data_IF_528905306068
#
_entry.id   IF_528905306068
#
_cell.length_a   1.000
_cell.length_b   1.000
_cell.length_c   1.000
_cell.angle_alpha   90.00
_cell.angle_beta   90.00
_cell.angle_gamma   90.00
#
_symmetry.space_group_name_H-M   'P 1'
#
loop_
_entity.id
_entity.type
_entity.pdbx_description
1 polymer ?
#
# COMPACT_ATOMS: atom_id res chain seq x y z
N UNK A 1 5.61 0.73 -9.00
CA UNK A 1 4.24 0.05 -8.29
C UNK A 1 3.82 -1.19 -7.94
N UNK A 2 3.62 -1.68 -6.97
CA UNK A 2 2.91 -2.98 -6.74
C UNK A 2 2.16 -4.15 -7.65
N UNK A 3 2.77 -4.94 -7.55
CA UNK A 3 1.52 -5.90 -8.18
C UNK A 3 0.44 -5.96 -7.56
N UNK A 4 -0.68 -6.31 -8.36
CA UNK A 4 -2.35 -6.73 -8.14
C UNK A 4 -2.24 -7.58 -6.81
N UNK A 5 -1.22 -8.82 -6.70
CA UNK A 5 -1.30 -9.88 -6.26
C UNK A 5 -1.10 -9.46 -4.73
N UNK A 6 -0.32 -8.61 -4.20
CA UNK A 6 -0.08 -8.03 -3.52
C UNK A 6 -1.24 -7.23 -2.89
N UNK A 7 -1.44 -6.11 -3.47
CA UNK A 7 -2.69 -5.60 -2.40
C UNK A 7 -3.34 -6.43 -2.25
N UNK A 8 -4.08 -7.96 -3.36
CA UNK A 8 -5.30 -8.67 -3.15
C UNK A 8 -5.02 -9.47 -1.62
N UNK A 9 -3.77 -9.80 -1.72
CA UNK A 9 -3.14 -10.39 0.14
C UNK A 9 -3.34 -9.45 0.79
N UNK A 10 -2.84 -8.37 0.39
CA UNK A 10 -2.93 -7.65 1.27
C UNK A 10 -4.77 -6.86 2.58
N UNK A 11 -5.86 -7.43 1.31
CA UNK A 11 -7.41 -7.24 2.10
C UNK A 11 -7.61 -7.82 3.19
N UNK A 12 -7.91 -6.94 4.18
CA UNK A 12 -8.26 -7.31 5.48
C UNK A 12 -7.57 -6.80 6.44
N UNK A 13 -6.39 -6.04 5.62
CA UNK A 13 -4.72 -5.84 6.96
C UNK A 13 -4.65 -4.44 6.74
N UNK A 14 -4.29 -3.54 7.89
CA UNK A 14 -3.79 -2.29 7.99
C UNK A 14 -2.93 -2.04 6.68
N UNK A 15 -2.93 -0.89 6.03
CA UNK A 15 -2.36 0.15 4.94
C UNK A 15 -2.48 1.30 5.20
N UNK A 16 -1.17 2.05 4.57
CA UNK A 16 -0.99 3.46 4.76
C UNK A 16 -0.95 4.04 3.46
N UNK A 17 -1.60 4.89 3.18
CA UNK A 17 -1.43 5.33 1.58
C UNK A 17 -1.56 6.80 1.71
N UNK A 18 0.08 7.15 0.79
CA UNK A 18 0.24 8.28 1.08
C UNK A 18 -0.09 9.52 -0.03
N UNK A 19 -1.11 9.90 -0.68
CA UNK A 19 -1.33 10.88 -1.65
C UNK A 19 -0.10 11.85 -2.01
N UNK A 20 -0.44 12.36 -3.85
CA UNK A 20 0.67 12.89 -4.10
C UNK A 20 -0.19 14.52 -3.76
N UNK A 21 -0.72 14.62 -2.96
CA UNK A 21 -1.08 15.81 -2.15
C UNK A 21 -0.34 16.45 -0.63
N UNK A 22 0.21 15.16 -0.39
CA UNK A 22 0.47 15.09 0.69
C UNK A 22 0.21 14.30 2.29
N UNK A 23 -1.45 14.42 1.95
CA UNK A 23 -2.39 13.24 2.85
C UNK A 23 -2.06 12.48 2.87
N UNK A 24 -2.10 11.78 4.68
CA UNK A 24 -1.84 10.14 4.74
C UNK A 24 -3.18 9.85 5.12
N UNK A 25 -3.62 8.70 4.47
CA UNK A 25 -4.55 7.87 4.83
C UNK A 25 -4.45 6.27 5.76
N UNK A 26 -4.57 6.65 6.68
CA UNK A 26 -4.39 4.79 7.22
C UNK A 26 -5.99 4.12 8.02
N UNK A 27 -5.67 2.88 7.49
CA UNK A 27 -7.02 2.05 7.09
C UNK A 27 -6.70 0.74 7.09
N UNK A 28 -8.02 0.01 7.27
CA UNK A 28 -8.10 -1.47 6.22
C UNK A 28 -8.27 -1.79 5.30
N UNK A 29 -7.75 -2.12 4.22
CA UNK A 29 -8.01 -2.26 2.96
C UNK A 29 -8.77 -3.40 2.88
N UNK A 30 -9.72 -2.98 2.26
CA UNK A 30 -11.06 -3.22 1.76
C UNK A 30 -11.13 -3.92 0.81
N UNK A 31 -10.98 -3.29 -0.27
CA UNK A 31 -10.97 -4.24 -1.65
C UNK A 31 -10.06 -3.20 -2.85
N UNK A 32 -9.72 -3.81 -4.13
CA UNK A 32 -9.11 -2.81 -5.09
C UNK A 32 -9.74 -3.48 -6.03
N UNK A 33 -9.09 -2.74 -6.95
CA UNK A 33 -9.42 -3.29 -8.47
C UNK A 33 -8.17 -2.96 -9.39
N UNK A 34 -8.04 -3.32 -10.93
CA UNK A 34 -7.28 -3.95 -11.67
C UNK A 34 -5.92 -2.45 -12.05
N UNK A 35 -6.99 -1.29 -12.05
CA UNK A 35 -6.42 0.36 -11.84
C UNK A 35 -5.95 0.70 -10.58
N UNK A 36 -5.77 -0.49 -9.50
CA UNK A 36 -5.23 0.26 -8.26
C UNK A 36 -6.00 1.00 -7.64
N UNK A 37 -7.39 1.31 -8.01
CA UNK A 37 -8.09 2.16 -6.88
C UNK A 37 -8.44 1.55 -5.48
N UNK A 38 -8.63 2.09 -4.60
CA UNK A 38 -8.33 1.09 -3.37
C UNK A 38 -9.50 1.78 -2.40
N UNK A 39 -10.12 1.03 -1.91
CA UNK A 39 -11.04 1.02 -0.70
C UNK A 39 -10.49 0.67 0.77
N UNK A 40 -10.72 1.57 1.47
CA UNK A 40 -10.09 1.56 3.09
C UNK A 40 -11.40 1.70 3.49
N UNK A 41 -11.07 1.07 4.66
CA UNK A 41 -12.45 1.24 5.97
C UNK A 41 -11.61 1.89 6.99
N UNK A 42 -12.19 2.30 8.30
CA UNK A 42 -12.04 2.29 9.32
C UNK A 42 -10.78 3.53 9.60
N UNK A 43 -11.01 4.47 8.29
CA UNK A 43 -9.80 5.48 7.92
C UNK A 43 -9.61 6.59 8.77
N UNK A 44 -8.07 6.79 9.06
CA UNK A 44 -7.72 7.60 9.82
C UNK A 44 -7.09 8.56 8.74
N UNK A 45 -7.35 9.76 8.36
CA UNK A 45 -6.95 10.92 7.57
C UNK A 45 -5.83 11.94 8.60
N UNK A 46 -4.31 11.97 8.24
CA UNK A 46 -3.71 13.00 8.34
C UNK A 46 -3.81 14.10 7.58
N UNK A 47 -3.43 15.35 7.56
CA UNK A 47 -3.08 16.52 6.67
C UNK A 47 -1.84 16.34 6.39
N UNK A 48 -1.75 17.03 5.29
CA UNK A 48 -0.11 17.72 4.46
C UNK A 48 0.85 17.96 5.98
N UNK A 49 0.21 18.20 6.97
CA UNK A 49 1.28 19.49 7.40
C UNK A 49 1.07 18.30 8.60
N UNK A 50 0.45 17.08 8.90
CA UNK A 50 0.63 16.26 10.09
C UNK A 50 0.11 16.55 11.36
N UNK A 51 -0.74 18.15 11.23
CA UNK A 51 -1.68 18.80 12.15
C UNK A 51 -2.76 18.54 12.72
N UNK A 52 -3.44 17.80 11.48
CA UNK A 52 -4.82 17.46 11.61
C UNK A 52 -5.39 16.45 11.39
N UNK A 53 -6.40 15.55 12.44
CA UNK A 53 -6.47 14.54 11.96
C UNK A 53 -8.05 14.02 11.71
N UNK A 54 -8.62 13.11 11.02
CA UNK A 54 -10.04 12.92 11.13
C UNK A 54 -10.30 11.55 10.32
N UNK A 55 -11.52 10.98 11.20
CA UNK A 55 -11.87 9.62 11.04
C UNK A 55 -12.88 9.42 9.80
N UNK A 56 -12.63 9.14 9.12
CA UNK A 56 -13.97 8.46 8.05
C UNK A 56 -14.01 7.29 8.10
N UNK A 57 -15.48 6.82 8.12
CA UNK A 57 -16.13 5.24 7.98
C UNK A 57 -15.35 4.51 6.36
N UNK A 58 -15.28 5.13 5.68
CA UNK A 58 -14.77 4.16 4.42
C UNK A 58 -14.31 5.57 3.74
N UNK A 59 -13.24 5.36 2.29
CA UNK A 59 -12.68 6.25 1.57
C UNK A 59 -12.26 5.63 0.29
N UNK A 60 -12.76 5.97 -0.64
CA UNK A 60 -12.28 5.33 -2.00
C UNK A 60 -11.04 6.02 -2.52
N UNK A 61 -9.32 5.52 -2.85
CA UNK A 61 -8.27 6.37 -3.48
C UNK A 61 -8.18 6.06 -4.83
N UNK A 62 -8.15 7.09 -5.41
CA UNK A 62 -7.70 6.56 -7.29
C UNK A 62 -6.34 6.14 -7.50
N UNK A 63 -6.18 4.99 -7.77
CA UNK A 63 -4.59 4.83 -7.96
C UNK A 63 -3.50 5.96 -8.44
N UNK A 64 -4.06 6.53 -9.28
CA UNK A 64 -3.01 7.44 -10.00
C UNK A 64 -3.29 8.59 -9.24
N UNK A 65 -3.69 8.80 -8.20
CA UNK A 65 -2.98 10.04 -6.75
C UNK A 65 -2.49 9.50 -5.94
N UNK A 66 -2.08 8.42 -5.96
CA UNK A 66 -1.05 7.38 -4.47
C UNK A 66 0.20 8.00 -4.74
N UNK A 67 0.98 8.62 -4.06
CA UNK A 67 2.57 8.57 -4.17
C UNK A 67 3.10 6.92 -3.78
N UNK A 68 2.07 6.69 -2.46
CA UNK A 68 3.20 5.05 -2.34
C UNK A 68 2.06 4.68 -1.53
N UNK A 69 2.14 3.29 -1.03
CA UNK A 69 1.73 2.31 -0.36
C UNK A 69 2.36 2.13 0.90
N UNK A 70 2.35 2.03 2.42
CA UNK A 70 3.05 0.65 3.04
C UNK A 70 2.45 -0.40 3.64
N UNK A 71 2.62 -1.40 3.35
CA UNK A 71 1.89 -2.35 3.66
C UNK A 71 2.61 -3.25 5.12
N UNK A 72 2.32 -4.02 6.04
CA UNK A 72 2.80 -4.27 7.09
C UNK A 72 3.49 -5.69 6.58
N UNK A 73 4.96 -6.11 7.05
CA UNK A 73 5.94 -6.70 6.63
C UNK A 73 5.06 -8.09 6.49
N UNK A 74 4.60 -8.14 7.60
CA UNK A 74 4.17 -9.79 7.53
C UNK A 74 2.71 -10.25 6.51
N UNK A 75 2.49 -9.46 5.98
CA UNK A 75 1.88 -9.58 4.85
C UNK A 75 2.50 -9.72 3.35
N UNK A 76 3.36 -9.07 3.61
CA UNK A 76 4.51 -8.89 2.09
C UNK A 76 5.22 -10.54 2.42
N UNK A 77 5.12 -10.90 3.15
CA UNK A 77 5.33 -12.08 3.53
C UNK A 77 4.43 -13.34 3.48
N UNK A 78 3.29 -12.78 2.90
CA UNK A 78 2.38 -13.74 2.49
C UNK A 78 2.23 -14.42 0.81
N UNK A 79 3.36 -12.94 0.17
CA UNK A 79 2.71 -13.41 -1.52
C UNK A 79 3.67 -14.00 -1.90
N UNK A 80 3.59 -14.95 -2.92
CA UNK A 80 4.57 -15.74 -3.28
C UNK A 80 5.94 -14.68 -3.63
N UNK A 81 7.20 -15.76 -3.75
CA UNK A 81 8.32 -14.92 -3.85
C UNK A 81 8.04 -14.44 -5.45
N UNK A 82 7.93 -15.17 -6.41
CA UNK A 82 8.01 -14.84 -7.81
C UNK A 82 7.45 -13.16 -8.32
N UNK A 83 5.95 -13.08 -7.45
CA UNK A 83 5.43 -11.51 -7.30
C UNK A 83 6.05 -10.98 -6.95
N UNK A 84 6.76 -10.86 -5.66
CA UNK A 84 7.78 -9.98 -5.21
C UNK A 84 8.65 -9.59 -6.03
N UNK A 85 9.38 -10.56 -6.79
CA UNK A 85 10.66 -10.53 -8.00
C UNK A 85 10.04 -9.69 -8.96
N UNK A 86 8.72 -9.93 -9.66
CA UNK A 86 7.97 -9.12 -10.43
C UNK A 86 8.31 -7.45 -9.90
N UNK A 87 8.06 -7.58 -8.67
CA UNK A 87 7.85 -6.19 -8.10
C UNK A 87 9.36 -5.11 -8.22
N UNK A 88 10.37 -6.43 -7.82
CA UNK A 88 11.33 -5.69 -7.20
C UNK A 88 12.18 -5.22 -8.72
N UNK A 89 12.05 -6.32 -10.13
CA UNK A 89 12.54 -5.73 -11.13
C UNK A 89 12.41 -4.35 -12.14
N UNK A 90 11.60 -3.80 -11.64
CA UNK A 90 11.84 -2.38 -11.96
C UNK A 90 12.69 -1.32 -11.16
N UNK A 91 13.24 -2.14 -10.55
CA UNK A 91 14.35 -1.05 -8.97
C UNK A 91 15.53 -1.27 -9.19
N UNK A 92 15.64 -2.83 -10.46
CA UNK A 92 17.07 -3.45 -10.68
C UNK A 92 17.52 -4.25 -9.40
N UNK A 93 16.66 -4.51 -8.41
CA UNK A 93 17.30 -5.66 -7.66
C UNK A 93 17.23 -6.27 -6.82
N UNK A 94 17.63 -6.33 -6.50
CA UNK A 94 17.78 -7.23 -5.83
C UNK A 94 18.60 -7.43 -5.22
N UNK A 95 18.02 -7.28 -4.73
CA UNK A 95 18.58 -7.82 -4.53
C UNK A 95 18.54 -8.37 -3.40
N UNK A 96 18.19 -8.51 -3.10
CA UNK A 96 18.34 -8.59 -2.80
C UNK A 96 18.03 -8.74 -2.15
N UNK A 97 17.94 -9.31 -1.67
CA UNK A 97 17.87 -9.54 -1.14
C UNK A 97 17.87 -9.54 -0.44
N UNK A 98 18.27 -9.35 -0.35
CA UNK A 98 18.09 -9.63 -0.12
C UNK A 98 18.22 -9.39 0.84
N UNK A 99 17.76 -8.92 1.39
CA UNK A 99 17.80 -8.82 1.40
C UNK A 99 17.35 -8.37 1.61
N UNK A 100 17.29 -8.43 2.02
CA UNK A 100 17.02 -8.57 1.57
C UNK A 100 16.73 -8.22 2.34
N UNK A 101 16.73 -8.44 2.41
CA UNK A 101 16.31 -8.75 2.42
C UNK A 101 16.13 -7.77 2.48
N UNK A 102 16.39 -7.68 2.74
CA UNK A 102 16.14 -7.90 2.46
C UNK A 102 15.71 -7.55 2.76
N UNK A 103 16.02 -7.50 1.97
CA UNK A 103 16.24 -7.48 2.19
C UNK A 103 15.82 -7.83 2.16
#
# INVERSE_FOLDING_TARGET
MLPLSLLRTATGNPMLVELKNGETFNGTLDSCDNWMNIKLKEVICTSRDGDRFWRLPEVVIRGNNIKYLRIPEEVIDMVPEEDLSMAGKGKGGKGGKGDGRGR
#
